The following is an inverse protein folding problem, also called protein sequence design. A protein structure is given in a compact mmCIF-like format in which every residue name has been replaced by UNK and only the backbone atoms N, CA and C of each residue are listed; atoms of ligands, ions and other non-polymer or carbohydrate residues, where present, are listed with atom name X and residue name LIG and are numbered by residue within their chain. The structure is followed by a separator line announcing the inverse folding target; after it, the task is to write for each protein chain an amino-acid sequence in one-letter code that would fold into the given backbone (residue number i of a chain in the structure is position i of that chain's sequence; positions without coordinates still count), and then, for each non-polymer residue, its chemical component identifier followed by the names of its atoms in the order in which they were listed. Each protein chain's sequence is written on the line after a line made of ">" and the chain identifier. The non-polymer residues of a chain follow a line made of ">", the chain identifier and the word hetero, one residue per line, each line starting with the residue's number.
data_IF_239690923719
#
_entry.id   IF_239690923719
#
_cell.length_a   1.000
_cell.length_b   1.000
_cell.length_c   1.000
_cell.angle_alpha   90.00
_cell.angle_beta   90.00
_cell.angle_gamma   90.00
#
_symmetry.space_group_name_H-M   'P 1'
#
loop_
_entity.id
_entity.type
_entity.pdbx_description
1 polymer ?
#
# COMPACT_ATOMS: atom_id res chain seq x y z
N UNK A 1 -7.30 -39.17 6.44
CA UNK A 1 -6.99 -37.39 5.53
C UNK A 1 -5.78 -37.88 5.52
N UNK A 2 -4.72 -37.17 4.17
CA UNK A 2 -3.74 -36.47 4.34
C UNK A 2 -3.23 -35.73 4.61
N UNK A 3 -2.56 -35.36 5.83
CA UNK A 3 -1.78 -34.03 5.99
C UNK A 3 -1.46 -33.35 4.79
N UNK A 4 -1.55 -31.91 4.32
CA UNK A 4 -1.23 -31.60 3.08
C UNK A 4 0.19 -30.75 3.41
N UNK A 5 1.26 -31.06 3.62
CA UNK A 5 2.38 -30.17 4.07
C UNK A 5 1.81 -28.87 3.66
N UNK A 6 1.96 -27.84 4.35
CA UNK A 6 1.79 -26.80 4.35
C UNK A 6 3.49 -26.24 2.75
N UNK A 7 2.13 -25.66 1.49
CA UNK A 7 3.40 -25.00 0.48
C UNK A 7 4.39 -24.09 1.52
N UNK A 8 5.61 -24.40 1.33
CA UNK A 8 6.63 -23.11 1.52
C UNK A 8 6.57 -21.71 2.02
N UNK A 9 6.05 -20.99 0.84
CA UNK A 9 5.37 -19.81 0.18
C UNK A 9 4.30 -19.56 0.88
N UNK A 10 3.04 -19.94 1.96
CA UNK A 10 1.97 -20.00 2.90
C UNK A 10 2.82 -19.75 3.94
N UNK A 11 3.98 -20.38 4.43
CA UNK A 11 5.03 -20.35 5.80
C UNK A 11 5.29 -18.90 5.45
N UNK A 12 5.75 -18.82 4.60
CA UNK A 12 6.88 -17.54 4.19
C UNK A 12 6.09 -16.19 4.39
N UNK A 13 4.57 -16.47 4.13
CA UNK A 13 3.37 -14.90 4.27
C UNK A 13 2.92 -14.92 5.20
N UNK A 14 2.70 -16.01 6.35
CA UNK A 14 2.40 -16.35 7.39
C UNK A 14 3.43 -15.28 8.38
N UNK A 15 4.96 -15.92 8.67
CA UNK A 15 5.81 -15.34 9.15
C UNK A 15 6.29 -13.95 8.79
N UNK A 16 5.45 -13.28 7.70
CA UNK A 16 5.72 -11.96 7.05
C UNK A 16 4.81 -11.05 8.04
N UNK A 17 3.46 -11.76 7.47
CA UNK A 17 2.22 -10.76 8.56
C UNK A 17 3.02 -11.18 10.21
N UNK A 18 3.22 -11.61 10.60
CA UNK A 18 3.35 -12.06 12.56
C UNK A 18 4.49 -10.62 12.16
N UNK A 19 5.32 -10.68 11.90
CA UNK A 19 6.81 -9.56 12.18
C UNK A 19 5.90 -7.92 11.54
N UNK A 20 5.34 -7.82 10.54
CA UNK A 20 4.38 -6.95 11.02
C UNK A 20 3.78 -6.20 11.48
N UNK A 21 2.35 -7.52 12.19
CA UNK A 21 1.84 -7.14 13.91
C UNK A 21 3.03 -6.90 14.81
N UNK A 22 3.57 -7.73 14.99
CA UNK A 22 4.94 -7.13 15.66
C UNK A 22 5.30 -5.56 16.19
N UNK A 23 5.82 -5.62 14.55
CA UNK A 23 6.04 -4.09 14.47
C UNK A 23 4.88 -3.20 14.18
N UNK A 24 3.76 -3.25 14.99
CA UNK A 24 2.48 -2.63 15.60
C UNK A 24 1.78 -2.14 14.26
N UNK A 25 2.10 -3.04 12.69
CA UNK A 25 1.01 -2.50 11.79
C UNK A 25 -0.11 -3.36 12.21
N UNK A 26 -1.41 -2.78 11.20
CA UNK A 26 -2.58 -3.48 10.51
C UNK A 26 -2.68 -3.92 9.19
N UNK A 27 -2.91 -4.89 8.90
CA UNK A 27 -3.26 -5.07 7.34
C UNK A 27 -4.84 -4.55 7.21
N UNK A 28 -5.11 -3.50 6.39
CA UNK A 28 -6.12 -3.05 5.80
C UNK A 28 -6.28 -3.68 4.34
N UNK A 29 -7.37 -4.39 4.09
CA UNK A 29 -7.94 -4.63 2.22
C UNK A 29 -8.08 -2.93 2.15
N UNK A 30 -8.25 -2.27 1.09
CA UNK A 30 -8.62 -1.22 0.03
C UNK A 30 -8.80 -1.24 -1.11
N UNK A 31 -9.91 -0.55 -1.71
CA UNK A 31 -9.95 -0.13 -3.80
C UNK A 31 -9.02 1.27 -3.54
N UNK A 32 -8.50 1.09 -4.50
CA UNK A 32 -7.32 2.23 -5.15
C UNK A 32 -8.10 3.05 -6.31
N UNK A 33 -8.71 3.95 -6.37
CA UNK A 33 -9.16 4.91 -7.41
C UNK A 33 -7.60 4.91 -8.18
N UNK A 34 -7.86 4.33 -9.12
CA UNK A 34 -6.42 4.25 -10.66
C UNK A 34 -5.96 5.48 -10.97
N UNK A 35 -6.75 6.56 -11.66
CA UNK A 35 -6.70 7.52 -12.16
C UNK A 35 -6.16 8.79 -11.00
N UNK A 36 -7.06 8.64 -9.62
CA UNK A 36 -6.55 9.62 -8.65
C UNK A 36 -5.14 9.11 -8.06
N UNK A 37 -4.79 7.66 -8.06
CA UNK A 37 -3.41 7.53 -7.39
C UNK A 37 -2.21 7.98 -8.58
N UNK A 38 -2.74 7.65 -10.14
CA UNK A 38 -1.71 8.84 -11.01
C UNK A 38 -1.56 9.95 -10.74
N UNK A 39 -3.03 11.29 -10.47
CA UNK A 39 -2.30 12.46 -10.19
C UNK A 39 -1.82 12.84 -8.88
N UNK A 40 -1.86 12.09 -8.10
CA UNK A 40 -1.08 11.76 -6.89
C UNK A 40 0.71 12.05 -6.86
N UNK A 41 1.44 10.50 -7.97
CA UNK A 41 1.97 10.20 -8.43
C UNK A 41 2.98 11.48 -9.15
N UNK A 42 1.94 11.86 -10.28
CA UNK A 42 2.48 12.95 -10.55
C UNK A 42 2.79 14.46 -9.97
N UNK A 43 1.38 14.56 -8.84
CA UNK A 43 1.62 15.79 -8.11
C UNK A 43 2.85 15.86 -6.93
N UNK A 44 3.55 14.61 -6.74
CA UNK A 44 4.87 14.25 -6.47
C UNK A 44 6.08 14.79 -7.11
N UNK A 45 6.17 13.75 -8.55
CA UNK A 45 6.87 14.54 -9.16
C UNK A 45 7.02 15.97 -9.36
N UNK A 46 5.82 16.49 -9.42
CA UNK A 46 6.04 18.12 -9.86
C UNK A 46 6.32 18.93 -8.24
N UNK A 47 6.71 18.13 -7.21
CA UNK A 47 7.10 18.70 -6.26
C UNK A 47 6.14 19.52 -5.22
N UNK A 48 4.90 19.69 -5.88
CA UNK A 48 3.61 19.78 -4.41
C UNK A 48 3.56 19.09 -3.91
N UNK A 49 3.14 19.86 -2.61
CA UNK A 49 3.20 18.96 -1.10
C UNK A 49 1.74 18.40 -1.18
N UNK A 50 1.85 17.58 -0.50
CA UNK A 50 0.49 16.34 -0.15
C UNK A 50 -1.09 17.01 0.22
N UNK A 51 -1.23 17.02 -0.56
CA UNK A 51 -3.10 17.92 -0.42
C UNK A 51 -4.06 16.94 -1.13
N UNK A 52 -4.46 15.75 -0.49
CA UNK A 52 -5.01 14.68 -1.00
C UNK A 52 -6.55 15.19 -1.01
N UNK A 53 -6.95 16.27 -0.10
CA UNK A 53 -8.17 16.14 0.15
C UNK A 53 -9.24 16.98 -0.95
N UNK A 54 -8.53 17.27 -1.47
CA UNK A 54 -9.40 18.19 -3.07
C UNK A 54 -9.64 17.21 -4.08
N UNK A 55 -9.02 15.82 -4.05
CA UNK A 55 -9.71 14.77 -4.89
C UNK A 55 -10.32 14.39 -4.58
N UNK A 56 -11.23 13.25 -5.87
CA UNK A 56 -11.90 12.77 -5.73
C UNK A 56 -11.97 11.60 -4.91
N UNK A 57 -10.78 10.88 -4.89
CA UNK A 57 -10.32 10.19 -3.70
C UNK A 57 -9.03 10.09 -3.03
N UNK A 58 -8.98 10.53 -1.90
CA UNK A 58 -8.41 11.33 -1.20
C UNK A 58 -7.02 10.29 -0.43
N UNK A 59 -7.71 8.89 -0.25
CA UNK A 59 -6.76 8.15 0.06
C UNK A 59 -6.15 7.57 -1.33
N UNK A 60 -6.45 7.19 -2.42
CA UNK A 60 -5.92 7.23 -3.39
C UNK A 60 -5.00 8.05 -4.10
N UNK A 61 -4.93 9.54 -3.69
CA UNK A 61 -4.50 10.12 -4.16
C UNK A 61 -2.98 10.53 -3.54
N UNK A 62 -3.21 10.36 -2.01
CA UNK A 62 -2.39 10.19 -1.27
C UNK A 62 -1.58 8.92 -0.93
N UNK A 63 -2.01 7.89 -1.52
CA UNK A 63 -1.23 6.57 -1.97
C UNK A 63 -0.10 6.76 -2.94
N UNK A 64 -0.80 7.38 -4.20
CA UNK A 64 0.42 7.71 -4.93
C UNK A 64 1.80 8.56 -4.76
N UNK A 65 1.09 10.15 -4.03
CA UNK A 65 1.81 10.81 -3.73
C UNK A 65 3.06 9.93 -2.91
N UNK A 66 2.92 9.70 -2.02
CA UNK A 66 3.56 8.57 -0.98
C UNK A 66 4.55 7.43 -1.83
N UNK A 67 3.70 6.67 -2.63
CA UNK A 67 4.64 5.76 -3.22
C UNK A 67 5.89 6.51 -4.01
N UNK A 68 5.22 7.68 -5.04
CA UNK A 68 6.23 7.86 -5.53
C UNK A 68 7.78 9.20 -4.93
N UNK A 69 7.56 9.74 -3.79
CA UNK A 69 8.11 10.23 -3.07
C UNK A 69 9.43 9.23 -2.32
N UNK A 70 8.92 7.94 -2.09
CA UNK A 70 9.69 6.89 -1.87
C UNK A 70 10.45 6.38 -2.34
N UNK A 71 10.58 7.13 -3.79
CA UNK A 71 11.77 6.75 -5.00
C UNK A 71 12.72 7.27 -5.29
N UNK A 72 12.23 8.50 -4.90
CA UNK A 72 13.59 9.81 -4.70
C UNK A 72 14.48 9.88 -3.38
#
# INVERSE_FOLDING_TARGET
>A
MAEKAEHPNTLRQRAFKERQREAGFKQHTLWIHTETEEAGKQAARDGKPLKPMESKDPLSWASGWIAEKGKQ
#
